data_IF_504921092302
#
_entry.id   IF_504921092302
#
_cell.length_a   1.000
_cell.length_b   1.000
_cell.length_c   1.000
_cell.angle_alpha   90.00
_cell.angle_beta   90.00
_cell.angle_gamma   90.00
#
_symmetry.space_group_name_H-M   'P 1'
#
loop_
_entity.id
_entity.type
_entity.pdbx_description
1 polymer ?
#
# COMPACT_ATOMS: atom_id res chain seq x y z
N UNK A 1 35.42 -39.29 -3.41
CA UNK A 1 35.99 -39.14 -4.49
C UNK A 1 35.28 -37.29 -5.13
N UNK A 2 36.23 -36.77 -5.55
CA UNK A 2 35.95 -35.66 -5.76
C UNK A 2 35.36 -35.10 -7.18
N UNK A 3 34.28 -34.15 -7.41
CA UNK A 3 33.86 -33.93 -9.12
C UNK A 3 33.74 -32.43 -8.89
N UNK A 4 34.93 -32.02 -9.10
CA UNK A 4 34.83 -30.43 -9.45
C UNK A 4 34.24 -30.50 -11.21
N UNK A 5 33.06 -28.89 -11.05
CA UNK A 5 32.52 -28.45 -12.17
C UNK A 5 32.61 -27.18 -12.50
N UNK A 6 33.44 -27.34 -13.24
CA UNK A 6 34.25 -26.02 -14.18
C UNK A 6 33.03 -25.14 -14.44
N UNK A 7 33.66 -23.58 -14.01
CA UNK A 7 32.64 -22.68 -14.65
C UNK A 7 33.46 -22.48 -16.17
N UNK A 8 32.37 -21.79 -16.77
CA UNK A 8 32.82 -21.77 -18.54
C UNK A 8 32.35 -19.97 -18.35
N UNK A 9 33.15 -19.28 -18.93
CA UNK A 9 33.27 -18.21 -18.83
C UNK A 9 32.61 -17.76 -20.24
N UNK A 10 31.48 -17.12 -20.57
CA UNK A 10 31.28 -16.82 -22.12
C UNK A 10 31.80 -15.12 -22.44
N UNK A 11 32.68 -14.86 -22.81
CA UNK A 11 32.68 -13.49 -23.42
C UNK A 11 32.10 -13.33 -24.23
N UNK A 12 31.31 -12.10 -24.11
CA UNK A 12 31.05 -11.63 -25.78
C UNK A 12 31.27 -9.82 -25.70
N UNK A 13 32.03 -9.89 -27.11
CA UNK A 13 32.55 -9.00 -28.06
C UNK A 13 31.40 -7.69 -27.92
N UNK A 14 32.18 -6.25 -27.01
CA UNK A 14 31.26 -4.95 -28.01
C UNK A 14 31.75 -5.19 -29.09
N UNK A 15 30.70 -4.32 -30.25
CA UNK A 15 30.80 -3.60 -31.34
C UNK A 15 30.29 -2.30 -31.30
N UNK A 16 31.43 -1.26 -30.87
CA UNK A 16 31.25 0.12 -31.26
C UNK A 16 30.62 0.60 -32.94
N UNK A 17 30.08 1.20 -33.17
CA UNK A 17 29.07 1.65 -33.97
C UNK A 17 28.88 3.31 -34.52
N UNK A 18 30.13 4.11 -34.13
CA UNK A 18 29.74 5.58 -34.82
C UNK A 18 29.42 5.61 -35.89
N UNK A 19 27.82 6.61 -35.95
CA UNK A 19 27.66 7.20 -37.39
C UNK A 19 27.74 8.53 -36.80
N UNK A 20 28.39 9.72 -37.31
CA UNK A 20 28.45 11.21 -37.72
C UNK A 20 27.84 11.60 -39.15
N UNK A 21 27.08 12.16 -38.89
CA UNK A 21 26.65 13.18 -40.04
C UNK A 21 26.40 14.74 -39.79
N UNK A 22 27.54 15.41 -40.80
CA UNK A 22 27.53 16.76 -40.42
C UNK A 22 26.25 17.79 -41.18
N UNK A 23 25.71 18.71 -40.77
CA UNK A 23 25.56 19.98 -41.59
C UNK A 23 24.28 19.97 -41.81
N UNK A 24 23.47 21.30 -42.30
CA UNK A 24 23.91 22.69 -43.16
C UNK A 24 23.17 23.72 -42.39
N UNK A 25 23.71 24.66 -42.24
CA UNK A 25 23.03 26.08 -42.02
C UNK A 25 21.73 26.72 -43.03
N UNK A 26 20.87 27.10 -42.71
CA UNK A 26 20.60 28.36 -43.46
C UNK A 26 19.78 29.35 -42.82
N UNK A 27 20.37 30.98 -42.71
CA UNK A 27 19.74 31.80 -42.08
C UNK A 27 18.76 32.78 -42.08
N UNK A 28 18.41 33.51 -41.90
CA UNK A 28 18.04 34.74 -41.46
C UNK A 28 16.06 34.68 -41.62
N UNK A 29 15.74 35.67 -40.79
CA UNK A 29 14.37 36.24 -40.49
C UNK A 29 13.87 36.17 -39.39
N UNK A 30 14.26 37.90 -38.67
CA UNK A 30 13.96 38.52 -37.46
C UNK A 30 12.33 38.57 -37.55
N UNK A 31 11.87 38.63 -36.02
CA UNK A 31 10.64 39.46 -35.69
C UNK A 31 10.24 39.04 -34.45
N UNK A 32 10.45 40.36 -33.42
CA UNK A 32 9.77 40.46 -32.45
C UNK A 32 8.57 39.71 -31.89
N UNK A 33 8.86 39.20 -31.13
CA UNK A 33 7.83 39.34 -29.95
C UNK A 33 7.11 38.12 -28.98
N UNK A 34 6.87 37.90 -27.98
CA UNK A 34 6.21 37.38 -27.25
C UNK A 34 6.83 36.19 -26.60
N UNK A 35 7.46 36.11 -25.35
CA UNK A 35 7.84 34.88 -24.96
C UNK A 35 6.68 34.32 -24.42
N UNK A 36 6.30 32.76 -24.76
CA UNK A 36 5.52 31.99 -24.59
C UNK A 36 6.50 30.76 -23.71
N UNK A 37 5.96 31.13 -22.53
CA UNK A 37 6.94 30.20 -21.53
C UNK A 37 6.20 28.40 -22.05
N UNK A 38 6.60 27.67 -22.49
CA UNK A 38 5.97 26.27 -22.58
C UNK A 38 5.43 25.86 -21.81
N UNK A 39 3.88 25.67 -21.52
CA UNK A 39 3.09 25.21 -20.32
C UNK A 39 3.51 23.79 -20.68
N UNK A 40 4.13 23.14 -19.91
CA UNK A 40 4.34 21.27 -20.12
C UNK A 40 2.67 21.06 -19.34
N UNK A 41 2.03 21.03 -20.50
CA UNK A 41 0.84 19.98 -19.81
C UNK A 41 1.04 18.89 -19.78
N UNK A 42 1.52 18.78 -18.65
CA UNK A 42 1.04 17.41 -17.85
C UNK A 42 -0.24 16.62 -18.53
N UNK A 43 0.62 15.75 -19.75
CA UNK A 43 -0.55 14.70 -19.97
C UNK A 43 -0.62 13.87 -19.03
N UNK A 44 -1.96 13.85 -18.27
CA UNK A 44 -2.71 12.62 -17.73
C UNK A 44 -2.68 11.41 -18.50
N UNK A 45 -1.65 10.62 -18.33
CA UNK A 45 -1.82 9.23 -19.10
C UNK A 45 -2.83 8.39 -18.44
N UNK A 46 -4.29 8.47 -19.02
CA UNK A 46 -5.39 8.06 -18.73
C UNK A 46 -5.13 6.36 -19.36
N UNK A 47 -4.62 5.26 -18.78
CA UNK A 47 -4.93 4.12 -18.89
C UNK A 47 -3.83 3.05 -18.20
N UNK A 48 -3.04 3.37 -17.74
CA UNK A 48 -1.77 2.63 -17.59
C UNK A 48 -2.35 1.84 -15.74
N UNK A 49 -2.14 0.57 -15.57
CA UNK A 49 -2.76 0.13 -14.89
C UNK A 49 -2.04 0.29 -13.68
N UNK A 50 -1.88 0.60 -12.38
CA UNK A 50 -1.02 0.56 -11.36
C UNK A 50 0.02 -0.25 -11.32
N UNK A 51 1.12 0.40 -11.06
CA UNK A 51 2.02 -0.46 -10.78
C UNK A 51 2.14 -1.01 -9.39
N UNK A 52 2.81 -2.36 -8.93
CA UNK A 52 2.99 -2.97 -8.01
C UNK A 52 3.85 -2.47 -6.82
N UNK A 53 3.85 -1.80 -5.78
CA UNK A 53 4.63 -0.86 -4.88
C UNK A 53 5.41 -2.23 -4.25
N UNK A 54 4.30 -3.37 -3.22
CA UNK A 54 5.14 -4.25 -2.94
C UNK A 54 4.44 -5.76 -3.22
N UNK A 55 5.47 -6.29 -2.82
CA UNK A 55 4.44 -8.15 -2.91
C UNK A 55 5.09 -8.84 -1.44
N UNK A 56 4.58 -9.29 -0.62
CA UNK A 56 4.25 -10.11 0.30
C UNK A 56 4.04 -11.92 0.38
N UNK A 57 4.59 -12.82 0.22
CA UNK A 57 3.93 -13.73 -0.92
C UNK A 57 3.12 -13.25 -1.81
N UNK A 58 2.10 -13.95 -1.78
CA UNK A 58 0.99 -14.14 -3.14
C UNK A 58 0.06 -12.68 -3.03
N UNK A 59 0.24 -12.12 -1.43
CA UNK A 59 -0.55 -10.67 -1.87
C UNK A 59 0.35 -9.56 -2.89
N UNK A 60 -0.37 -8.96 -3.38
CA UNK A 60 0.15 -7.62 -4.46
C UNK A 60 -0.36 -6.48 -3.38
N UNK A 61 0.25 -5.73 -3.56
CA UNK A 61 0.32 -3.94 -2.65
C UNK A 61 0.12 -3.24 -3.55
N UNK A 62 -0.68 -2.06 -3.53
CA UNK A 62 -0.61 -1.36 -4.63
C UNK A 62 -0.76 0.14 -3.72
N UNK A 63 -0.43 1.70 -4.36
CA UNK A 63 -0.25 2.48 -3.87
C UNK A 63 -1.88 3.28 -4.63
N UNK A 64 -2.15 3.57 -3.55
CA UNK A 64 -3.61 4.82 -3.81
C UNK A 64 -4.97 4.30 -4.13
N UNK A 65 -5.49 4.06 -4.64
CA UNK A 65 -6.54 3.61 -4.33
C UNK A 65 -7.14 2.74 -5.72
N UNK A 66 -7.93 1.84 -5.69
CA UNK A 66 -8.50 0.62 -6.29
C UNK A 66 -9.13 1.51 -7.56
N UNK A 67 -8.86 1.20 -8.85
CA UNK A 67 -9.95 1.14 -9.90
C UNK A 67 -11.16 1.10 -9.73
N UNK A 68 -11.74 2.03 -10.70
CA UNK A 68 -13.64 1.67 -10.69
C UNK A 68 -14.04 0.56 -11.26
N UNK A 69 -15.23 -0.44 -10.68
CA UNK A 69 -15.30 -1.80 -10.76
C UNK A 69 -14.14 -2.65 -10.72
N UNK A 70 -13.03 -2.27 -10.19
CA UNK A 70 -12.34 -3.56 -8.71
C UNK A 70 -13.33 -4.20 -7.81
N UNK A 71 -13.42 -5.26 -8.14
CA UNK A 71 -14.44 -5.86 -7.21
C UNK A 71 -13.57 -6.95 -6.18
N UNK A 72 -12.03 -7.43 -6.43
CA UNK A 72 -11.72 -8.49 -5.99
C UNK A 72 -10.31 -7.51 -5.33
N UNK A 73 -10.58 -6.88 -4.37
CA UNK A 73 -9.28 -6.32 -4.08
C UNK A 73 -10.03 -5.72 -2.39
N UNK A 74 -8.86 -5.62 -1.30
CA UNK A 74 -8.94 -5.32 0.36
C UNK A 74 -8.43 -3.53 -0.68
N UNK A 75 -9.52 -2.26 0.04
CA UNK A 75 -8.93 -1.09 0.04
C UNK A 75 -8.82 -0.47 1.58
N UNK A 76 -7.74 -0.12 1.72
CA UNK A 76 -6.96 1.11 2.48
C UNK A 76 -7.51 2.14 2.14
N UNK A 77 -7.75 3.42 3.31
CA UNK A 77 -7.86 4.37 3.24
C UNK A 77 -7.28 5.56 4.88
N UNK A 78 -6.68 6.45 4.64
CA UNK A 78 -6.40 7.54 5.37
C UNK A 78 -7.51 7.99 5.39
N UNK A 79 -7.97 8.49 6.70
CA UNK A 79 -9.16 8.97 7.43
C UNK A 79 -8.87 10.39 8.31
N UNK A 80 -9.39 11.21 8.66
CA UNK A 80 -9.47 12.23 9.60
C UNK A 80 -10.58 12.12 10.44
N UNK A 81 -10.18 12.38 11.81
CA UNK A 81 -11.12 12.54 12.68
C UNK A 81 -10.38 13.79 13.80
N UNK A 82 -11.21 14.71 14.44
CA UNK A 82 -10.85 15.86 15.27
C UNK A 82 -10.29 15.23 16.33
N UNK A 83 -10.69 14.07 16.85
CA UNK A 83 -10.67 13.70 17.91
C UNK A 83 -9.38 12.60 18.23
N UNK A 84 -9.35 11.75 16.59
CA UNK A 84 -8.10 10.93 16.82
C UNK A 84 -7.03 11.05 16.38
N UNK A 85 -7.15 12.00 15.31
CA UNK A 85 -6.15 12.15 13.89
C UNK A 85 -6.35 11.82 12.80
N UNK A 86 -5.76 11.41 12.36
CA UNK A 86 -5.37 10.09 11.22
C UNK A 86 -5.67 9.14 11.81
N UNK A 87 -6.42 8.39 10.95
CA UNK A 87 -6.86 6.94 11.20
C UNK A 87 -6.98 6.31 9.87
N UNK A 88 -6.62 4.78 9.60
CA UNK A 88 -7.00 3.90 8.75
C UNK A 88 -8.44 3.40 8.46
N UNK A 89 -9.28 3.33 7.41
CA UNK A 89 -10.62 2.77 7.65
C UNK A 89 -10.19 2.18 5.80
N UNK A 90 -11.28 1.40 6.03
CA UNK A 90 -11.65 0.15 4.80
C UNK A 90 -12.23 1.09 3.27
N UNK A 91 -12.26 0.81 2.32
CA UNK A 91 -12.84 1.38 1.36
C UNK A 91 -14.29 1.95 1.59
N UNK A 92 -14.83 1.02 2.20
CA UNK A 92 -16.21 1.10 3.01
C UNK A 92 -16.56 2.71 4.20
N UNK A 93 -15.27 3.08 4.25
CA UNK A 93 -15.51 4.13 5.51
C UNK A 93 -15.35 3.48 6.86
N UNK A 94 -15.59 2.46 7.27
CA UNK A 94 -15.51 1.56 8.49
C UNK A 94 -14.30 1.90 9.27
N UNK A 95 -14.20 2.21 9.68
CA UNK A 95 -12.84 2.30 11.12
C UNK A 95 -12.29 0.85 11.07
N UNK A 96 -10.44 0.86 11.35
CA UNK A 96 -9.86 -0.45 11.71
C UNK A 96 -9.14 -0.03 12.98
N UNK A 97 -8.79 -0.70 13.62
CA UNK A 97 -8.19 -0.90 15.21
C UNK A 97 -7.58 -1.72 15.06
N UNK A 98 -6.27 -1.39 15.95
CA UNK A 98 -5.33 -2.19 16.52
C UNK A 98 -5.76 -2.74 17.96
N UNK A 99 -4.79 -3.65 18.44
CA UNK A 99 -5.10 -4.10 19.92
C UNK A 99 -3.61 -4.45 19.95
N UNK A 100 -3.33 -3.95 21.92
CA UNK A 100 -2.54 -3.76 22.75
C UNK A 100 -1.45 -4.87 22.99
N UNK A 101 -2.55 -6.30 23.12
CA UNK A 101 -2.18 -7.12 23.23
C UNK A 101 -1.60 -8.29 22.47
N UNK A 102 -1.71 -7.71 20.86
CA UNK A 102 -1.04 -7.73 20.02
C UNK A 102 0.72 -7.93 19.97
N UNK A 103 1.21 -8.58 18.83
CA UNK A 103 2.96 -8.03 18.93
C UNK A 103 3.37 -7.47 17.20
N UNK A 104 3.77 -6.88 16.92
CA UNK A 104 4.01 -6.18 15.99
C UNK A 104 5.48 -7.25 14.90
N UNK A 105 6.20 -7.44 15.98
CA UNK A 105 7.74 -7.97 15.54
C UNK A 105 8.33 -8.98 16.91
N UNK A 106 7.71 -10.43 16.38
CA UNK A 106 7.14 -10.81 15.04
C UNK A 106 5.87 -10.46 14.75
N UNK A 107 5.14 -10.49 13.98
CA UNK A 107 3.52 -10.18 13.41
C UNK A 107 2.44 -11.29 14.43
N UNK A 108 1.61 -11.06 15.62
CA UNK A 108 1.32 -12.13 16.01
C UNK A 108 -0.39 -11.36 16.60
N UNK A 109 -1.34 -11.74 16.12
CA UNK A 109 -2.78 -11.88 16.07
C UNK A 109 -2.79 -12.55 18.20
N UNK A 110 -3.44 -12.10 18.91
CA UNK A 110 -3.78 -12.86 20.15
C UNK A 110 -5.35 -12.65 20.64
N UNK A 111 -6.02 -11.72 19.67
CA UNK A 111 -7.96 -11.86 19.39
C UNK A 111 -7.45 -13.01 18.57
N UNK A 112 -8.92 -14.19 19.28
CA UNK A 112 -9.41 -15.30 18.72
C UNK A 112 -10.50 -15.05 19.73
N UNK A 113 -11.41 -17.03 19.37
CA UNK A 113 -12.65 -17.14 19.64
C UNK A 113 -13.79 -15.85 19.81
N UNK A 114 -14.35 -15.47 21.33
CA UNK A 114 -14.83 -14.75 21.15
C UNK A 114 -14.67 -13.21 21.24
N UNK A 115 -13.09 -12.87 21.50
CA UNK A 115 -12.34 -11.64 20.94
C UNK A 115 -12.46 -11.29 19.39
N UNK A 116 -12.57 -12.31 18.35
CA UNK A 116 -12.72 -12.38 17.02
C UNK A 116 -14.18 -11.90 16.70
N UNK A 117 -14.80 -12.32 17.30
CA UNK A 117 -16.49 -12.27 17.39
C UNK A 117 -17.00 -10.88 17.57
N UNK A 118 -16.22 -9.64 18.31
CA UNK A 118 -16.33 -8.80 19.24
C UNK A 118 -15.45 -7.63 17.97
N UNK A 119 -13.74 -8.36 18.03
CA UNK A 119 -13.16 -7.52 16.81
C UNK A 119 -13.02 -7.98 15.83
N UNK A 120 -13.57 -8.30 14.41
CA UNK A 120 -13.35 -9.19 13.55
C UNK A 120 -12.06 -9.06 12.96
N UNK A 121 -11.32 -9.62 12.40
CA UNK A 121 -10.22 -9.23 11.93
C UNK A 121 -10.45 -9.00 9.98
N UNK A 122 -9.43 -7.73 9.75
CA UNK A 122 -9.68 -7.17 8.84
C UNK A 122 -8.83 -8.63 7.58
N UNK A 123 -9.61 -9.20 6.81
CA UNK A 123 -8.55 -10.56 6.13
C UNK A 123 -8.73 -10.19 4.78
N UNK A 124 -7.96 -10.79 4.02
CA UNK A 124 -7.82 -10.68 2.49
C UNK A 124 -7.62 -12.25 2.07
N UNK A 125 -8.36 -12.72 1.08
CA UNK A 125 -8.35 -14.14 0.30
C UNK A 125 -7.23 -14.01 -0.81
N UNK A 126 -6.67 -15.44 -1.24
CA UNK A 126 -5.26 -15.35 -1.67
C UNK A 126 -5.53 -15.35 -3.56
N UNK A 127 -6.65 -14.93 -3.50
CA UNK A 127 -7.14 -14.17 -4.80
C UNK A 127 -7.02 -12.91 -4.98
N UNK A 128 -7.11 -11.95 -4.02
CA UNK A 128 -7.14 -11.15 -3.82
C UNK A 128 -6.09 -9.48 -3.80
N UNK A 129 -6.35 -8.83 -4.17
CA UNK A 129 -4.82 -7.92 -3.97
C UNK A 129 -5.10 -6.53 -3.17
N UNK A 130 -4.17 -6.11 -2.59
CA UNK A 130 -5.13 -4.70 -1.73
C UNK A 130 -3.99 -3.21 -2.38
N UNK A 131 -5.18 -2.20 -2.17
CA UNK A 131 -4.74 -0.91 -2.88
C UNK A 131 -4.51 0.05 -1.31
N UNK A 132 -3.84 0.94 -1.14
CA UNK A 132 -3.22 1.52 0.32
C UNK A 132 -3.23 2.90 -0.02
N UNK A 133 -4.45 3.28 0.00
CA UNK A 133 -4.75 4.82 -0.19
C UNK A 133 -4.25 5.86 1.15
N UNK A 134 -3.13 6.10 1.08
CA UNK A 134 -2.34 7.08 2.13
C UNK A 134 -1.40 6.41 3.18
N UNK A 135 -1.50 5.52 3.16
CA UNK A 135 -0.72 4.12 3.95
C UNK A 135 0.21 3.81 3.26
N UNK A 136 1.86 3.74 3.01
CA UNK A 136 2.70 3.29 2.63
C UNK A 136 2.74 1.98 2.82
N UNK A 137 2.90 0.88 1.62
CA UNK A 137 2.80 0.47 1.18
C UNK A 137 3.67 -0.78 1.59
N UNK A 138 4.95 -0.29 1.84
CA UNK A 138 5.86 -1.30 3.14
C UNK A 138 5.76 -1.63 4.33
N UNK A 139 4.28 -0.78 4.94
CA UNK A 139 4.18 -0.71 6.14
C UNK A 139 2.84 -2.03 6.33
N UNK A 140 2.19 -2.31 5.19
CA UNK A 140 1.34 -3.22 4.54
C UNK A 140 2.16 -4.70 4.55
N UNK A 141 0.66 -5.36 4.93
CA UNK A 141 1.26 -7.10 5.05
C UNK A 141 0.09 -7.96 5.63
N UNK A 142 0.49 -9.05 5.68
CA UNK A 142 -0.68 -10.22 6.15
C UNK A 142 0.38 -10.89 7.18
N UNK A 143 -0.56 -11.38 8.23
CA UNK A 143 -0.34 -13.04 9.36
C UNK A 143 -1.15 -13.95 8.12
N UNK A 144 -0.26 -15.28 8.66
CA UNK A 144 -1.64 -16.00 8.53
C UNK A 144 -2.36 -16.34 10.34
N UNK A 145 -3.39 -16.75 10.23
CA UNK A 145 -3.79 -16.98 11.54
C UNK A 145 -4.33 -18.55 11.91
N UNK A 146 -4.59 -19.04 12.94
CA UNK A 146 -4.45 -20.24 13.56
C UNK A 146 -5.70 -20.85 12.96
N UNK A 147 -6.63 -20.45 12.54
CA UNK A 147 -7.74 -20.44 11.72
C UNK A 147 -8.00 -20.81 10.25
N UNK A 148 -6.47 -20.44 10.00
CA UNK A 148 -5.90 -20.49 8.08
C UNK A 148 -6.28 -19.31 7.70
N UNK A 149 -7.23 -18.12 8.16
CA UNK A 149 -7.32 -17.03 7.31
C UNK A 149 -6.07 -15.90 7.26
N UNK A 150 -6.07 -15.20 6.34
CA UNK A 150 -5.25 -14.16 6.17
C UNK A 150 -5.46 -12.96 6.81
N UNK A 151 -4.99 -12.27 7.92
CA UNK A 151 -5.38 -11.25 8.12
C UNK A 151 -4.70 -10.11 7.80
N UNK A 152 -4.60 -8.71 7.69
CA UNK A 152 -4.16 -7.97 7.26
C UNK A 152 -3.08 -7.11 8.47
N UNK A 153 -1.64 -6.86 7.89
CA UNK A 153 -0.89 -5.63 9.34
C UNK A 153 -0.75 -4.34 8.62
N UNK A 154 -0.56 -3.70 9.38
CA UNK A 154 -0.12 -2.27 9.39
C UNK A 154 1.07 -2.04 10.50
N UNK A 155 2.28 -1.72 9.68
CA UNK A 155 3.38 -1.37 10.60
C UNK A 155 3.98 -2.60 11.57
N UNK A 156 3.13 -3.99 11.53
CA UNK A 156 3.07 -5.55 11.73
C UNK A 156 2.35 -5.36 12.78
N UNK A 157 1.52 -4.67 12.83
CA UNK A 157 0.29 -4.62 13.84
C UNK A 157 -0.66 -5.33 13.31
N UNK A 158 -1.62 -6.21 13.07
CA UNK A 158 -2.80 -6.77 13.39
C UNK A 158 -3.84 -6.20 13.05
N UNK A 159 -5.00 -5.90 12.15
CA UNK A 159 -5.64 -5.12 12.11
C UNK A 159 -7.29 -5.41 12.05
N UNK A 160 -8.20 -5.23 13.21
CA UNK A 160 -9.51 -5.06 12.99
C UNK A 160 -10.17 -4.49 12.74
N UNK A 161 -11.72 -4.82 12.23
CA UNK A 161 -12.89 -4.40 12.28
C UNK A 161 -13.25 -4.15 14.11
N UNK A 162 -14.33 -3.07 14.93
CA UNK A 162 -15.22 -3.15 15.63
C UNK A 162 -16.84 -3.75 15.44
N UNK A 163 -17.19 -4.41 16.30
CA UNK A 163 -18.57 -5.43 15.56
C UNK A 163 -19.50 -4.36 15.75
N UNK A 164 -18.96 -3.18 17.12
CA UNK A 164 -20.65 -2.08 17.16
C UNK A 164 -19.97 -1.06 16.34
N UNK A 165 -19.35 -0.94 15.12
CA UNK A 165 -19.15 0.48 14.33
C UNK A 165 -20.19 -0.59 13.13
N UNK A 166 -21.21 0.39 12.74
CA UNK A 166 -22.12 0.22 12.07
C UNK A 166 -22.49 1.02 11.09
N UNK A 167 -21.35 3.01 10.80
CA UNK A 167 -21.38 3.88 10.02
C UNK A 167 -20.24 3.61 9.90
N UNK A 168 -20.25 4.29 8.71
CA UNK A 168 -18.64 4.98 7.87
C UNK A 168 -18.39 6.03 9.02
N UNK A 169 -17.07 5.71 9.35
CA UNK A 169 -16.60 6.43 10.41
C UNK A 169 -16.77 6.53 11.82
N UNK A 170 -18.00 5.51 12.11
CA UNK A 170 -17.75 5.12 13.44
C UNK A 170 -16.27 4.96 14.34
N UNK A 171 -16.03 5.45 15.40
CA UNK A 171 -14.75 5.14 16.05
C UNK A 171 -15.58 4.81 17.44
N UNK A 172 -16.49 3.84 17.65
CA UNK A 172 -17.05 3.63 19.25
C UNK A 172 -15.94 2.04 20.02
N UNK A 173 -15.01 1.86 18.99
CA UNK A 173 -14.22 0.77 19.38
C UNK A 173 -12.82 2.09 19.88
N UNK A 174 -12.62 2.90 19.77
CA UNK A 174 -11.68 3.68 20.45
C UNK A 174 -11.45 3.67 21.93
N UNK A 175 -10.51 3.20 22.40
CA UNK A 175 -9.86 3.63 24.31
C UNK A 175 -10.67 2.28 24.37
N UNK A 176 -11.29 1.10 23.97
CA UNK A 176 -12.12 0.15 24.58
C UNK A 176 -11.05 -0.67 25.88
N UNK A 177 -11.70 -0.91 26.68
CA UNK A 177 -10.68 -1.93 27.89
C UNK A 177 -9.42 -0.96 27.60
N UNK A 178 -8.95 -0.12 27.71
CA UNK A 178 -7.61 0.55 27.39
C UNK A 178 -6.79 -0.02 26.35
N UNK A 179 -7.16 -0.72 25.72
CA UNK A 179 -6.16 -1.78 24.54
C UNK A 179 -6.38 -1.77 23.09
N UNK A 180 -7.77 -0.77 23.02
CA UNK A 180 -8.07 -1.05 21.52
C UNK A 180 -7.95 0.50 20.85
N UNK A 181 -7.35 0.39 19.78
CA UNK A 181 -7.01 1.49 19.69
C UNK A 181 -7.49 1.86 17.71
N UNK A 182 -7.74 2.99 17.54
CA UNK A 182 -7.56 3.13 15.96
C UNK A 182 -6.47 2.93 15.40
N UNK A 183 -6.31 2.65 14.26
CA UNK A 183 -4.71 2.50 13.62
C UNK A 183 -4.79 3.69 13.23
N UNK A 184 -3.77 4.39 13.36
CA UNK A 184 -2.98 5.63 12.42
C UNK A 184 -2.25 4.40 11.61
N UNK A 185 -1.47 5.71 10.21
CA UNK A 185 -1.27 5.07 8.89
C UNK A 185 0.29 4.54 8.89
N UNK A 186 0.75 4.51 10.07
CA UNK A 186 2.05 3.93 10.00
C UNK A 186 1.86 2.77 11.55
N UNK A 187 0.66 2.41 11.22
CA UNK A 187 0.51 1.27 12.22
C UNK A 187 0.33 1.89 13.80
N UNK A 188 0.73 2.75 14.41
CA UNK A 188 0.54 3.17 15.58
C UNK A 188 -0.87 3.55 15.87
N UNK A 189 -0.92 3.97 17.33
CA UNK A 189 -2.59 4.41 17.76
C UNK A 189 -2.84 5.91 17.23
N UNK A 190 -4.25 5.77 16.33
CA UNK A 190 -4.46 7.09 16.13
C UNK A 190 -4.93 7.76 17.86
N UNK A 191 -4.17 9.01 17.83
CA UNK A 191 -4.28 9.64 18.71
C UNK A 191 -4.14 11.11 18.38
N UNK A 192 -5.15 12.51 19.37
CA UNK A 192 -5.19 13.40 19.19
C UNK A 192 -3.43 13.98 19.47
N UNK A 193 -3.18 14.95 18.67
CA UNK A 193 -1.84 15.45 19.34
C UNK A 193 -2.59 16.58 20.41
#
# INVERSE_FOLDING_TARGET
MSSARRFQQITVPIAAAAVVLAGLLSACGGEKGGEAVPQTTAATVAGQAPAVAKTQGWLKIYDGTAPAGTTNAVQLRVTSNPTVGQYVSDGSGRSLYRFDKDTAAPSVSNCSGQCAVTWPPLTVARDQVLYAAGVDPQLVGFIERADGTCQITIGGWPVYYFSKDTKPGDLLGQGVGGTWFAVAPNGGKALSK
#
